data_IF_943960620347
#
_entry.id   IF_943960620347
#
_cell.length_a   1.000
_cell.length_b   1.000
_cell.length_c   1.000
_cell.angle_alpha   90.00
_cell.angle_beta   90.00
_cell.angle_gamma   90.00
#
_symmetry.space_group_name_H-M   'P 1'
#
loop_
_entity.id
_entity.type
_entity.pdbx_description
1 polymer ?
#
# COMPACT_ATOMS: atom_id res chain seq x y z
N UNK A 1 -1.48 -2.18 -19.06
CA UNK A 1 -0.99 -1.36 -17.04
C UNK A 1 -0.72 0.29 -17.13
N UNK A 2 -1.13 0.68 -15.63
CA UNK A 2 -0.91 2.10 -15.83
C UNK A 2 0.50 2.23 -14.54
N UNK A 3 0.92 3.68 -14.28
CA UNK A 3 1.62 4.06 -13.44
C UNK A 3 0.82 4.47 -11.97
N UNK A 4 1.38 4.43 -11.08
CA UNK A 4 0.42 4.63 -9.71
C UNK A 4 1.94 5.56 -9.39
N UNK A 5 1.37 6.75 -8.52
CA UNK A 5 2.27 7.83 -7.70
C UNK A 5 3.57 6.86 -7.00
N UNK A 6 3.42 5.33 -6.50
CA UNK A 6 4.33 4.81 -6.06
C UNK A 6 4.98 4.02 -6.53
N UNK A 7 4.44 3.93 -7.91
CA UNK A 7 5.28 3.36 -9.09
C UNK A 7 6.77 4.10 -9.56
N UNK A 8 6.55 5.67 -9.39
CA UNK A 8 7.30 6.68 -10.13
C UNK A 8 8.82 6.73 -9.24
N UNK A 9 8.51 6.34 -7.68
CA UNK A 9 9.58 6.35 -6.55
C UNK A 9 10.68 6.20 -7.19
N UNK A 10 11.92 6.56 -6.73
CA UNK A 10 13.25 6.50 -6.78
C UNK A 10 13.67 5.89 -8.75
N UNK A 11 14.02 4.71 -8.92
CA UNK A 11 14.34 4.45 -10.35
C UNK A 11 13.02 3.57 -10.61
N UNK A 12 11.59 4.25 -9.99
CA UNK A 12 10.56 2.86 -10.36
C UNK A 12 10.17 3.62 -11.93
N UNK A 13 10.17 4.51 -12.36
CA UNK A 13 9.77 5.20 -13.38
C UNK A 13 10.52 4.01 -14.72
N UNK A 14 11.44 4.06 -14.79
CA UNK A 14 12.35 3.75 -15.75
C UNK A 14 12.44 2.13 -15.87
N UNK A 15 12.25 2.02 -14.43
CA UNK A 15 12.19 0.15 -14.01
C UNK A 15 10.61 -0.51 -14.76
N UNK A 16 9.92 0.68 -14.36
CA UNK A 16 8.42 0.27 -15.24
C UNK A 16 8.64 -0.08 -16.74
N UNK A 17 9.09 0.92 -17.15
CA UNK A 17 9.62 1.38 -19.01
C UNK A 17 10.30 0.40 -19.47
N UNK A 18 11.04 -0.11 -18.63
CA UNK A 18 11.87 -1.35 -19.35
C UNK A 18 11.28 -2.69 -18.94
N UNK A 19 10.57 -2.65 -17.80
CA UNK A 19 10.08 -4.29 -18.19
C UNK A 19 8.40 -4.53 -18.38
N UNK A 20 7.62 -3.21 -18.57
CA UNK A 20 6.44 -3.07 -19.31
C UNK A 20 6.11 -2.60 -20.40
N UNK A 21 6.77 -1.52 -21.02
CA UNK A 21 6.83 -0.85 -21.89
C UNK A 21 6.47 0.98 -22.21
N UNK A 22 5.81 1.56 -22.66
CA UNK A 22 5.81 2.80 -22.45
C UNK A 22 4.41 3.20 -21.44
N UNK A 23 4.78 4.09 -20.81
CA UNK A 23 4.49 4.80 -19.57
C UNK A 23 2.34 5.07 -20.29
N UNK A 24 1.79 5.94 -21.59
CA UNK A 24 0.66 5.46 -21.97
C UNK A 24 0.54 5.29 -23.19
N UNK A 25 -0.02 4.74 -23.51
CA UNK A 25 -0.25 3.72 -25.13
C UNK A 25 -2.09 3.77 -25.25
N UNK A 26 -2.34 3.20 -26.54
CA UNK A 26 -3.22 2.80 -26.68
C UNK A 26 -3.55 1.13 -27.76
N UNK A 27 -4.74 0.83 -27.84
CA UNK A 27 -4.74 -0.27 -28.53
C UNK A 27 -6.54 -0.54 -28.87
N UNK A 28 -7.02 -1.55 -29.93
CA UNK A 28 -8.13 -1.81 -30.16
C UNK A 28 -8.29 -3.60 -30.07
N UNK A 29 -9.52 -3.28 -29.22
CA UNK A 29 -9.73 -4.89 -29.49
C UNK A 29 -11.46 -5.03 -29.42
N UNK A 30 -11.97 -5.87 -30.65
CA UNK A 30 -13.11 -5.96 -31.18
C UNK A 30 -13.95 -4.23 -31.83
N UNK A 31 -14.75 -3.61 -31.36
CA UNK A 31 -15.68 -2.57 -31.38
C UNK A 31 -14.94 -1.71 -30.48
N UNK A 32 -13.63 -2.19 -29.31
CA UNK A 32 -13.67 -1.16 -28.14
C UNK A 32 -12.13 -0.49 -28.58
N UNK A 33 -12.08 0.99 -27.99
CA UNK A 33 -10.56 1.45 -28.37
C UNK A 33 -10.18 1.29 -26.49
N UNK A 34 -9.01 1.03 -26.49
CA UNK A 34 -8.62 1.20 -24.70
C UNK A 34 -6.99 2.27 -24.62
N UNK A 35 -7.34 3.73 -24.15
CA UNK A 35 -6.39 4.39 -23.89
C UNK A 35 -5.52 4.66 -22.38
N UNK A 36 -4.26 4.64 -22.32
CA UNK A 36 -3.82 4.01 -21.03
C UNK A 36 -2.66 5.45 -20.78
N UNK A 37 -2.93 5.96 -19.66
CA UNK A 37 -2.30 7.52 -19.03
C UNK A 37 -1.43 7.23 -18.09
N UNK A 38 -0.77 8.37 -18.19
CA UNK A 38 0.59 8.07 -16.89
C UNK A 38 0.23 9.48 -16.23
N UNK A 39 -0.90 9.04 -14.94
CA UNK A 39 -1.34 10.78 -14.29
C UNK A 39 -0.13 10.55 -12.84
N UNK A 40 0.36 9.68 -12.71
CA UNK A 40 1.14 9.34 -11.68
C UNK A 40 2.16 10.54 -10.95
N UNK A 41 2.62 11.62 -12.29
CA UNK A 41 3.11 12.76 -11.12
C UNK A 41 1.80 13.71 -10.39
N UNK A 42 0.69 13.14 -10.79
CA UNK A 42 0.06 14.38 -10.17
C UNK A 42 -0.17 13.95 -8.56
N UNK A 43 0.37 13.48 -8.10
CA UNK A 43 0.53 13.43 -6.67
C UNK A 43 1.55 14.17 -5.85
N UNK A 44 2.47 14.55 -6.24
CA UNK A 44 3.67 14.97 -6.44
C UNK A 44 3.45 16.56 -7.10
N UNK A 45 3.27 16.59 -8.47
CA UNK A 45 3.48 17.37 -9.29
C UNK A 45 1.81 18.67 -9.32
N UNK A 46 1.83 20.12 -9.47
CA UNK A 46 0.78 20.43 -10.11
C UNK A 46 0.27 20.01 -11.23
N UNK A 47 0.79 19.17 -12.60
CA UNK A 47 0.77 19.16 -13.62
C UNK A 47 0.41 17.08 -13.46
N UNK A 48 -0.75 17.18 -13.42
CA UNK A 48 -1.14 15.51 -13.65
C UNK A 48 -0.52 14.75 -14.77
N UNK A 49 -0.85 15.36 -15.78
CA UNK A 49 -0.50 14.82 -17.23
C UNK A 49 0.19 15.55 -18.08
N UNK A 50 1.24 15.26 -18.67
CA UNK A 50 2.06 15.99 -19.65
C UNK A 50 1.69 16.77 -20.69
N UNK A 51 1.67 17.75 -20.94
CA UNK A 51 0.76 18.79 -22.42
C UNK A 51 1.25 17.98 -23.77
N UNK A 52 2.62 16.81 -23.78
CA UNK A 52 3.04 15.98 -24.90
C UNK A 52 1.92 14.93 -24.96
N UNK A 53 1.49 14.03 -23.58
CA UNK A 53 0.74 13.57 -23.55
C UNK A 53 -1.36 13.74 -23.25
N UNK A 54 -1.02 14.74 -23.31
CA UNK A 54 -2.62 15.53 -24.03
C UNK A 54 -3.15 15.95 -25.00
N UNK A 55 -1.59 16.27 -26.14
CA UNK A 55 -1.98 16.31 -27.39
C UNK A 55 -1.95 14.72 -28.40
N UNK A 56 -1.05 14.12 -27.39
CA UNK A 56 -1.33 12.64 -27.90
C UNK A 56 -2.38 11.97 -27.55
N UNK A 57 -3.22 12.10 -26.63
CA UNK A 57 -5.07 11.65 -26.43
C UNK A 57 -5.39 12.34 -27.26
N UNK A 58 -5.69 13.33 -27.21
CA UNK A 58 -6.55 13.91 -28.30
C UNK A 58 -6.41 13.47 -29.48
N UNK A 59 -5.44 13.37 -30.26
CA UNK A 59 -4.97 12.70 -31.69
C UNK A 59 -5.53 11.26 -31.40
N UNK A 60 -5.39 10.34 -30.47
CA UNK A 60 -5.73 9.00 -30.11
C UNK A 60 -7.45 9.13 -30.06
N UNK A 61 -8.00 10.09 -29.11
CA UNK A 61 -9.47 9.92 -28.66
C UNK A 61 -10.17 10.41 -30.32
N UNK A 62 -9.90 11.44 -31.23
CA UNK A 62 -10.31 11.25 -32.32
C UNK A 62 -10.15 10.56 -33.32
N UNK A 63 -9.26 9.37 -33.45
CA UNK A 63 -8.96 8.63 -34.71
C UNK A 63 -9.85 7.53 -33.45
N UNK A 64 -10.67 7.12 -32.45
CA UNK A 64 -11.12 6.32 -31.75
C UNK A 64 -12.44 6.64 -32.05
N UNK A 65 -12.70 7.41 -32.67
CA UNK A 65 -15.01 8.09 -32.76
C UNK A 65 -15.38 6.94 -33.55
N UNK A 66 -16.23 6.76 -33.48
CA UNK A 66 -17.45 5.39 -33.84
C UNK A 66 -16.71 4.15 -33.09
N UNK A 67 -15.98 4.17 -32.34
CA UNK A 67 -15.92 2.34 -31.33
C UNK A 67 -16.62 2.85 -29.70
N UNK A 68 -16.89 1.88 -28.71
CA UNK A 68 -16.58 2.01 -27.48
C UNK A 68 -15.20 2.40 -26.94
N UNK A 69 -15.04 3.51 -26.25
CA UNK A 69 -13.88 4.50 -25.73
C UNK A 69 -13.85 3.80 -24.55
N UNK A 70 -12.70 3.11 -23.65
CA UNK A 70 -12.41 3.23 -22.34
C UNK A 70 -10.88 4.05 -22.10
N UNK A 71 -11.11 4.75 -20.91
CA UNK A 71 -9.78 5.10 -20.54
C UNK A 71 -9.45 4.93 -19.35
N UNK A 72 -8.20 4.73 -19.01
CA UNK A 72 -7.73 4.21 -17.82
C UNK A 72 -6.12 4.90 -17.59
N UNK A 73 -6.39 5.26 -16.12
CA UNK A 73 -5.50 6.16 -15.75
C UNK A 73 -5.56 6.16 -13.98
N UNK A 74 -4.51 6.43 -13.18
CA UNK A 74 -4.08 5.95 -11.82
C UNK A 74 -5.19 7.24 -10.62
N UNK A 75 -4.83 8.57 -10.87
CA UNK A 75 -5.31 9.21 -10.14
C UNK A 75 -6.22 10.13 -10.57
N UNK A 76 -7.53 10.21 -10.00
CA UNK A 76 -8.87 10.55 -10.61
C UNK A 76 -8.67 12.37 -10.93
N UNK A 77 -9.56 12.98 -11.88
CA UNK A 77 -9.22 14.07 -11.92
C UNK A 77 -9.59 15.33 -10.58
N UNK A 78 -10.62 14.40 -9.94
CA UNK A 78 -10.99 15.43 -8.93
C UNK A 78 -12.05 13.77 -7.95
N UNK A 79 -11.41 14.47 -6.62
CA UNK A 79 -12.15 13.27 -5.24
C UNK A 79 -13.32 13.59 -5.09
N UNK A 80 -14.24 12.25 -5.60
CA UNK A 80 -15.73 12.08 -5.15
C UNK A 80 -16.10 11.98 -3.55
N UNK A 81 -15.01 11.45 -2.81
CA UNK A 81 -15.34 11.01 -1.65
C UNK A 81 -16.33 12.44 -0.32
N UNK A 82 -16.10 13.34 -1.22
CA UNK A 82 -17.15 14.49 -0.41
C UNK A 82 -18.21 14.18 -1.37
N UNK A 83 -19.62 13.99 -0.72
CA UNK A 83 -20.72 14.34 -1.37
C UNK A 83 -21.68 13.08 -1.98
N UNK A 84 -21.02 12.04 -1.91
CA UNK A 84 -21.05 10.72 -2.37
C UNK A 84 -21.53 9.65 -0.77
N UNK A 85 -22.35 9.35 -0.76
CA UNK A 85 -22.51 8.34 0.28
C UNK A 85 -21.94 6.93 -0.34
N UNK A 86 -20.67 6.53 0.52
CA UNK A 86 -20.18 4.82 0.13
C UNK A 86 -21.02 3.64 0.08
N UNK A 87 -20.38 2.80 -1.01
CA UNK A 87 -21.32 1.99 -1.47
C UNK A 87 -21.19 0.85 0.00
N UNK A 88 -22.49 0.25 0.32
CA UNK A 88 -22.48 -0.16 2.04
C UNK A 88 -22.35 -1.61 1.37
N UNK A 89 -22.06 -2.50 2.00
CA UNK A 89 -22.19 -4.10 1.92
C UNK A 89 -22.62 -4.60 2.95
N UNK A 90 -23.94 -5.20 3.40
CA UNK A 90 -24.70 -5.59 4.56
C UNK A 90 -23.68 -6.54 5.38
N UNK A 91 -23.23 -7.61 4.53
CA UNK A 91 -22.35 -8.42 5.21
C UNK A 91 -21.05 -7.93 6.14
N UNK A 92 -20.54 -7.22 5.55
CA UNK A 92 -19.52 -6.39 5.72
C UNK A 92 -19.65 -5.69 7.12
N UNK A 93 -20.56 -4.74 6.73
CA UNK A 93 -21.10 -3.89 7.65
C UNK A 93 -21.32 -4.63 9.29
N UNK A 94 -21.94 -5.75 8.92
CA UNK A 94 -22.70 -6.33 10.06
C UNK A 94 -21.26 -6.68 11.13
N UNK A 95 -19.81 -7.21 9.97
CA UNK A 95 -18.74 -7.58 10.53
C UNK A 95 -17.67 -6.32 11.38
N UNK A 96 -17.83 -5.27 10.95
CA UNK A 96 -17.02 -4.41 11.32
C UNK A 96 -18.34 -3.58 12.21
N UNK A 97 -19.31 -3.96 12.14
CA UNK A 97 -20.05 -3.42 13.68
C UNK A 97 -19.96 -4.27 14.71
N UNK A 98 -19.80 -5.45 14.66
CA UNK A 98 -19.42 -6.34 16.33
C UNK A 98 -17.78 -6.36 16.53
N UNK A 99 -16.84 -5.23 16.10
CA UNK A 99 -15.56 -5.59 16.44
C UNK A 99 -14.37 -3.66 16.51
N UNK A 100 -15.19 -3.00 16.45
CA UNK A 100 -14.65 -2.04 16.40
C UNK A 100 -14.19 -1.71 18.23
N UNK A 101 -13.32 -1.94 18.29
CA UNK A 101 -12.83 -1.86 19.77
C UNK A 101 -12.23 -0.61 19.94
N UNK A 102 -12.18 -0.12 21.11
CA UNK A 102 -11.61 1.54 21.54
C UNK A 102 -10.35 1.51 21.01
N UNK A 103 -9.39 0.72 21.19
CA UNK A 103 -8.43 0.75 20.24
C UNK A 103 -8.39 1.20 18.66
N UNK A 104 -9.05 0.34 18.28
CA UNK A 104 -9.51 0.62 16.56
C UNK A 104 -10.40 1.99 16.64
N UNK A 105 -10.86 2.55 17.15
CA UNK A 105 -11.46 3.83 16.82
C UNK A 105 -10.21 5.18 17.02
N UNK A 106 -9.35 4.53 17.97
CA UNK A 106 -8.62 5.54 18.73
C UNK A 106 -7.42 5.78 17.42
N UNK A 107 -7.30 4.66 16.89
CA UNK A 107 -6.48 4.46 15.54
C UNK A 107 -7.17 5.25 14.07
N UNK A 108 -8.16 5.07 14.19
CA UNK A 108 -8.78 5.70 13.05
C UNK A 108 -8.40 7.20 13.17
N UNK A 109 -8.01 7.99 14.27
CA UNK A 109 -8.50 9.64 14.61
C UNK A 109 -7.21 10.14 13.95
N UNK A 110 -6.45 9.03 14.24
CA UNK A 110 -4.72 9.71 13.44
C UNK A 110 -4.41 9.00 12.04
N UNK A 111 -5.54 9.26 11.02
CA UNK A 111 -5.26 8.92 9.65
C UNK A 111 -5.96 10.08 8.96
N UNK A 112 -4.11 10.89 8.85
CA UNK A 112 -4.48 12.20 7.90
C UNK A 112 -5.03 12.52 6.59
N UNK A 113 -4.81 11.05 5.71
CA UNK A 113 -4.90 11.18 4.79
C UNK A 113 -6.75 11.10 4.12
N UNK A 114 -7.71 11.32 5.42
CA UNK A 114 -9.10 11.19 5.09
C UNK A 114 -9.87 12.75 4.43
N UNK A 115 -8.72 13.61 5.05
CA UNK A 115 -9.24 15.19 4.65
C UNK A 115 -8.79 15.72 3.58
N UNK A 116 -7.71 14.86 3.15
CA UNK A 116 -6.81 15.41 2.31
C UNK A 116 -7.49 15.43 0.42
N UNK A 117 -7.48 16.16 -0.53
CA UNK A 117 -8.23 15.99 -1.96
C UNK A 117 -7.15 14.96 -2.19
N UNK A 118 -7.47 14.35 -2.90
CA UNK A 118 -6.60 12.91 -3.78
C UNK A 118 -7.26 12.95 -5.45
N UNK A 119 -7.85 14.01 -5.90
CA UNK A 119 -7.57 14.49 -7.04
C UNK A 119 -6.29 14.99 -7.37
N UNK A 120 -6.44 15.52 -9.22
CA UNK A 120 -5.99 16.19 -9.69
C UNK A 120 -5.29 17.89 -8.81
N UNK A 121 -4.05 17.99 -8.53
CA UNK A 121 -3.32 19.40 -7.79
C UNK A 121 -4.16 20.95 -8.66
N UNK A 122 -3.94 20.61 -9.96
CA UNK A 122 -5.33 21.92 -10.59
C UNK A 122 -6.06 21.62 -11.12
N UNK A 123 -7.44 22.34 -10.48
CA UNK A 123 -8.50 22.21 -10.59
C UNK A 123 -8.53 22.68 -12.17
N UNK A 124 -8.22 23.21 -12.85
CA UNK A 124 -8.24 23.95 -14.57
C UNK A 124 -8.16 22.56 -15.01
N UNK A 125 -6.94 21.87 -14.40
CA UNK A 125 -6.03 20.29 -15.59
C UNK A 125 -7.49 19.60 -15.42
N UNK A 126 -7.94 19.36 -13.84
CA UNK A 126 -9.03 17.94 -13.61
C UNK A 126 -10.11 18.31 -14.63
N UNK A 127 -10.75 19.92 -14.67
CA UNK A 127 -11.99 20.62 -15.99
C UNK A 127 -11.74 19.96 -17.37
N UNK A 128 -10.41 20.61 -18.02
CA UNK A 128 -9.58 19.83 -18.81
C UNK A 128 -9.42 18.53 -19.43
N UNK A 129 -9.14 17.61 -18.45
CA UNK A 129 -9.61 16.43 -18.57
C UNK A 129 -11.04 15.93 -18.60
N UNK A 130 -11.72 16.38 -18.08
CA UNK A 130 -13.07 15.84 -18.09
C UNK A 130 -13.98 16.37 -19.39
N UNK A 131 -13.18 18.19 -19.96
CA UNK A 131 -13.79 18.46 -20.89
C UNK A 131 -13.05 17.56 -22.30
N UNK A 132 -12.29 16.83 -22.23
CA UNK A 132 -11.58 16.01 -23.58
C UNK A 132 -12.06 14.54 -23.04
N UNK A 133 -12.69 14.36 -22.09
CA UNK A 133 -13.36 12.98 -21.86
C UNK A 133 -14.73 13.25 -22.64
N UNK A 134 -15.54 14.10 -22.22
CA UNK A 134 -17.08 14.70 -22.37
C UNK A 134 -16.95 14.80 -24.43
N UNK A 135 -15.69 15.27 -24.40
CA UNK A 135 -15.94 15.86 -25.80
C UNK A 135 -16.00 14.81 -27.00
N UNK A 136 -15.11 13.86 -26.67
CA UNK A 136 -14.66 12.72 -27.47
C UNK A 136 -15.68 11.52 -26.95
N UNK A 137 -16.89 11.94 -26.29
CA UNK A 137 -17.54 10.55 -25.81
C UNK A 137 -17.39 9.40 -25.38
N UNK A 138 -16.28 9.71 -24.70
CA UNK A 138 -15.42 8.51 -23.76
C UNK A 138 -16.77 7.58 -22.71
N UNK A 139 -16.99 6.41 -23.10
CA UNK A 139 -17.77 5.54 -22.42
C UNK A 139 -17.61 5.35 -21.03
N UNK A 140 -16.50 4.80 -20.61
CA UNK A 140 -15.94 4.70 -19.43
C UNK A 140 -14.05 5.16 -18.76
N UNK A 141 -14.12 5.90 -17.62
CA UNK A 141 -12.46 6.70 -17.34
C UNK A 141 -12.43 5.22 -16.36
N UNK A 142 -11.87 4.55 -15.89
CA UNK A 142 -10.69 3.45 -14.83
C UNK A 142 -9.82 4.34 -14.25
N UNK A 143 -10.25 4.31 -12.98
CA UNK A 143 -9.70 5.56 -12.09
C UNK A 143 -8.87 4.25 -11.07
N UNK A 144 -8.21 4.86 -10.40
CA UNK A 144 -7.27 3.99 -9.11
C UNK A 144 -7.18 5.24 -7.93
N UNK A 145 -5.80 5.24 -7.03
CA UNK A 145 -5.42 6.04 -6.27
C UNK A 145 -6.07 6.82 -4.79
N UNK A 146 -7.43 6.80 -5.10
CA UNK A 146 -8.61 6.51 -3.79
C UNK A 146 -8.91 5.13 -3.47
N UNK A 147 -8.39 4.91 -2.46
CA UNK A 147 -8.35 3.31 -1.76
C UNK A 147 -9.98 2.84 -1.65
N UNK A 148 -10.56 3.18 -2.85
CA UNK A 148 -12.58 3.18 -2.29
C UNK A 148 -12.67 2.87 -3.45
N UNK A 149 -14.12 1.91 -3.87
CA UNK A 149 -14.91 1.74 -4.83
C UNK A 149 -16.06 3.14 -5.21
N UNK A 150 -15.50 3.77 -6.05
CA UNK A 150 -16.69 4.89 -6.58
C UNK A 150 -17.34 4.69 -7.61
N UNK A 151 -18.16 4.75 -8.48
CA UNK A 151 -19.00 4.70 -9.32
C UNK A 151 -20.17 5.74 -10.06
N UNK A 152 -19.61 6.83 -10.75
CA UNK A 152 -20.41 8.00 -11.16
C UNK A 152 -20.03 8.42 -12.06
N UNK A 153 -21.29 9.18 -12.72
CA UNK A 153 -21.28 10.08 -13.94
C UNK A 153 -20.57 11.78 -14.17
N UNK A 154 -20.08 12.12 -14.92
CA UNK A 154 -20.02 13.18 -15.44
C UNK A 154 -19.66 14.07 -16.59
N UNK A 155 -20.55 14.73 -16.96
CA UNK A 155 -20.42 15.48 -18.18
C UNK A 155 -20.65 13.98 -19.03
N UNK A 156 -21.69 13.67 -19.04
CA UNK A 156 -21.80 12.45 -20.27
C UNK A 156 -21.13 10.75 -19.77
N UNK A 157 -19.69 11.25 -18.99
CA UNK A 157 -18.64 10.18 -18.81
C UNK A 157 -18.99 9.06 -17.83
N UNK A 158 -19.21 8.00 -17.49
CA UNK A 158 -19.04 7.33 -16.33
C UNK A 158 -17.71 7.51 -16.13
N UNK A 159 -17.31 7.57 -14.69
CA UNK A 159 -15.99 7.17 -13.99
C UNK A 159 -16.07 6.53 -13.05
N UNK A 160 -14.90 4.83 -12.86
CA UNK A 160 -14.81 4.04 -12.08
C UNK A 160 -13.91 4.09 -11.66
N UNK A 161 -14.13 4.49 -9.72
CA UNK A 161 -12.65 4.26 -9.18
C UNK A 161 -12.98 3.25 -8.28
N UNK A 162 -12.15 2.07 -8.50
CA UNK A 162 -11.81 1.10 -7.88
C UNK A 162 -11.00 0.79 -6.85
N UNK A 163 -9.77 1.05 -6.48
CA UNK A 163 -8.68 1.36 -5.75
C UNK A 163 -8.93 0.24 -4.44
N UNK A 164 -9.43 -0.81 -4.67
CA UNK A 164 -10.13 -1.68 -3.64
C UNK A 164 -8.84 -3.20 -3.72
N UNK A 165 -7.13 -2.87 -4.55
CA UNK A 165 -6.66 -4.13 -4.30
C UNK A 165 -5.01 -3.90 -3.88
N UNK A 166 -5.12 -2.65 -2.54
CA UNK A 166 -4.07 -2.12 -2.41
C UNK A 166 -3.89 -2.26 -0.78
N UNK A 167 -3.60 -0.59 -0.36
CA UNK A 167 -3.12 -0.28 1.11
C UNK A 167 -4.51 0.20 1.95
N UNK A 168 -4.55 0.82 2.64
CA UNK A 168 -5.86 0.77 3.68
C UNK A 168 -7.19 1.56 3.03
N UNK A 169 -7.76 0.94 3.08
CA UNK A 169 -9.42 1.46 2.39
C UNK A 169 -10.08 2.86 3.20
N UNK A 170 -10.34 3.83 2.03
CA UNK A 170 -10.59 5.02 2.87
C UNK A 170 -11.97 5.28 3.27
N UNK A 171 -13.14 4.41 3.04
CA UNK A 171 -14.79 4.50 3.21
C UNK A 171 -14.68 3.71 4.52
N UNK A 172 -15.83 3.65 4.90
CA UNK A 172 -16.50 3.04 5.77
C UNK A 172 -16.87 1.52 4.72
N UNK A 173 -16.88 0.20 5.29
CA UNK A 173 -17.41 -0.99 5.09
C UNK A 173 -17.66 -1.29 4.12
N UNK A 174 -16.18 -0.97 3.59
CA UNK A 174 -15.08 -1.35 2.34
C UNK A 174 -14.16 -2.40 2.38
N UNK A 175 -14.16 -3.64 1.57
CA UNK A 175 -13.47 -4.55 1.41
C UNK A 175 -12.63 -4.72 0.37
N UNK A 176 -11.36 -5.75 0.11
CA UNK A 176 -10.64 -5.27 -1.07
C UNK A 176 -11.13 -6.20 -2.10
N UNK A 177 -11.18 -6.09 -3.49
CA UNK A 177 -12.21 -6.11 -4.16
C UNK A 177 -11.15 -5.81 -5.80
N UNK A 178 -11.29 -6.88 -6.58
CA UNK A 178 -11.59 -6.62 -8.28
C UNK A 178 -13.05 -6.16 -8.74
N UNK A 179 -12.67 -5.42 -10.13
CA UNK A 179 -14.04 -5.76 -11.01
C UNK A 179 -13.85 -6.57 -11.65
N UNK A 180 -15.18 -7.15 -12.36
CA UNK A 180 -15.56 -7.67 -13.58
C UNK A 180 -16.37 -6.75 -14.31
N UNK A 181 -16.04 -6.62 -15.52
CA UNK A 181 -17.10 -5.43 -16.73
C UNK A 181 -16.99 -6.65 -17.58
N UNK A 182 -18.26 -6.71 -17.98
CA UNK A 182 -18.87 -7.19 -19.11
C UNK A 182 -19.12 -6.01 -20.03
N UNK A 183 -18.56 -5.64 -21.29
CA UNK A 183 -18.42 -4.30 -22.40
C UNK A 183 -19.64 -5.11 -23.78
N UNK A 184 -20.89 -5.54 -22.92
CA UNK A 184 -21.88 -6.10 -23.81
C UNK A 184 -22.89 -4.76 -23.89
N UNK A 185 -24.20 -4.88 -24.14
CA UNK A 185 -25.29 -4.25 -24.35
C UNK A 185 -25.48 -3.25 -23.33
N UNK A 186 -25.39 -4.48 -22.23
CA UNK A 186 -26.34 -4.07 -20.75
C UNK A 186 -24.62 -3.43 -19.87
N UNK A 187 -23.56 -2.82 -20.26
CA UNK A 187 -22.84 -2.44 -19.23
C UNK A 187 -23.25 -2.81 -18.32
N UNK A 188 -22.73 -4.34 -17.49
CA UNK A 188 -22.52 -4.20 -16.18
C UNK A 188 -21.38 -4.86 -15.47
N UNK A 189 -20.93 -4.02 -14.30
CA UNK A 189 -20.25 -3.96 -13.68
C UNK A 189 -19.85 -4.85 -12.34
N UNK A 190 -19.47 -6.28 -11.97
CA UNK A 190 -19.52 -6.45 -11.06
C UNK A 190 -18.56 -6.25 -9.81
N UNK A 191 -18.45 -6.15 -8.33
CA UNK A 191 -17.50 -6.41 -8.01
C UNK A 191 -17.27 -7.44 -7.49
N UNK A 192 -15.90 -7.66 -7.05
CA UNK A 192 -15.94 -9.38 -6.64
C UNK A 192 -14.51 -9.01 -5.18
N UNK A 193 -15.50 -9.76 -4.27
CA UNK A 193 -14.45 -9.47 -2.65
C UNK A 193 -13.21 -10.74 -2.84
N UNK A 194 -12.00 -9.71 -2.98
CA UNK A 194 -10.93 -10.92 -2.07
C UNK A 194 -10.53 -11.39 -0.72
N UNK A 195 -10.45 -12.32 -1.09
CA UNK A 195 -10.05 -13.01 0.78
C UNK A 195 -8.94 -12.77 1.25
N UNK A 196 -9.34 -11.17 2.16
CA UNK A 196 -8.54 -10.13 2.64
C UNK A 196 -8.80 -10.56 4.33
N UNK A 197 -8.03 -9.63 4.96
CA UNK A 197 -8.46 -10.17 6.13
C UNK A 197 -9.27 -8.48 6.58
N UNK A 198 -10.37 -8.40 7.59
CA UNK A 198 -10.95 -6.97 7.24
C UNK A 198 -10.09 -5.85 7.43
N UNK A 199 -10.72 -5.03 6.75
CA UNK A 199 -10.16 -3.68 6.90
C UNK A 199 -10.05 -3.09 7.92
N UNK A 200 -9.50 -3.31 8.79
CA UNK A 200 -9.58 -2.81 10.39
C UNK A 200 -7.90 -2.96 10.72
N UNK A 201 -7.36 -1.29 11.27
CA UNK A 201 -6.22 -1.41 11.61
C UNK A 201 -5.55 -2.94 12.24
N UNK A 202 -5.96 -3.33 13.38
CA UNK A 202 -5.04 -4.34 14.00
C UNK A 202 -4.96 -5.83 13.42
N UNK A 203 -6.48 -6.02 12.79
CA UNK A 203 -6.57 -7.09 11.53
C UNK A 203 -5.60 -6.96 10.71
N UNK A 204 -5.52 -6.00 9.99
CA UNK A 204 -4.30 -5.49 8.56
C UNK A 204 -2.99 -5.47 9.02
N UNK A 205 -2.61 -5.37 9.71
CA UNK A 205 -0.99 -5.45 10.97
C UNK A 205 -0.99 -6.81 11.24
N UNK A 206 -1.74 -7.46 12.11
CA UNK A 206 -1.72 -9.01 12.57
C UNK A 206 -1.42 -9.73 11.15
N UNK A 207 -2.38 -9.55 9.86
CA UNK A 207 -2.01 -10.31 9.41
C UNK A 207 -0.88 -10.00 7.88
N UNK A 208 -0.38 -8.86 7.94
CA UNK A 208 0.67 -8.16 7.48
C UNK A 208 2.17 -8.45 7.88
N UNK A 209 1.85 -8.76 9.56
CA UNK A 209 2.87 -9.42 10.46
C UNK A 209 2.92 -10.88 10.07
N UNK A 210 2.25 -11.50 10.19
CA UNK A 210 2.07 -13.16 10.14
C UNK A 210 2.91 -13.37 8.41
N UNK A 211 2.07 -12.67 7.29
CA UNK A 211 2.84 -12.92 6.29
C UNK A 211 4.44 -13.18 6.08
N UNK A 212 4.84 -11.76 6.81
CA UNK A 212 6.29 -11.36 6.83
C UNK A 212 6.94 -12.59 7.40
N UNK A 213 6.08 -13.46 8.64
CA UNK A 213 6.82 -14.03 9.70
C UNK A 213 6.90 -15.21 8.84
N UNK A 214 5.93 -15.65 8.30
CA UNK A 214 6.14 -16.91 7.42
C UNK A 214 7.06 -16.83 6.24
N UNK A 215 6.79 -15.88 5.40
CA UNK A 215 7.87 -15.41 4.26
C UNK A 215 9.43 -15.64 5.16
N UNK A 216 9.33 -15.31 6.05
CA UNK A 216 11.54 -15.17 6.59
C UNK A 216 11.40 -16.37 7.29
N UNK A 217 10.51 -17.65 7.78
CA UNK A 217 10.49 -18.78 8.21
C UNK A 217 10.74 -19.40 6.77
N UNK A 218 10.15 -19.75 5.52
CA UNK A 218 10.18 -20.40 4.02
C UNK A 218 11.03 -19.99 3.96
N UNK A 219 12.18 -18.38 3.64
CA UNK A 219 13.30 -18.03 2.77
C UNK A 219 14.67 -18.56 3.61
N UNK A 220 14.34 -18.24 4.99
CA UNK A 220 15.70 -18.74 5.90
C UNK A 220 15.38 -19.67 7.49
N UNK A 221 15.17 -20.24 7.69
CA UNK A 221 14.28 -20.79 9.05
C UNK A 221 15.42 -20.91 9.86
N UNK A 222 16.87 -21.10 9.52
CA UNK A 222 17.87 -21.02 10.35
C UNK A 222 18.41 -19.62 11.63
N UNK A 223 17.97 -18.68 10.36
CA UNK A 223 17.99 -17.36 10.67
C UNK A 223 17.11 -16.79 11.95
N UNK A 224 15.61 -17.17 11.48
CA UNK A 224 14.28 -16.94 12.30
C UNK A 224 14.60 -17.88 13.79
N UNK A 225 15.31 -18.98 13.56
CA UNK A 225 16.02 -19.91 14.66
C UNK A 225 16.92 -19.33 15.62
N UNK A 226 17.41 -18.51 14.81
CA UNK A 226 18.84 -17.65 15.63
C UNK A 226 18.07 -16.58 16.56
N UNK A 227 17.02 -15.46 15.50
CA UNK A 227 16.29 -14.72 16.29
C UNK A 227 15.42 -15.15 17.25
N UNK A 228 14.81 -16.06 17.35
CA UNK A 228 13.68 -16.60 18.49
C UNK A 228 14.88 -16.84 20.02
N UNK A 229 16.10 -17.80 19.43
CA UNK A 229 16.64 -18.10 20.21
C UNK A 229 17.56 -16.40 21.10
N UNK A 230 17.90 -15.50 20.64
CA UNK A 230 18.60 -14.07 20.47
C UNK A 230 17.73 -13.57 21.50
N UNK A 231 16.55 -13.59 21.47
CA UNK A 231 15.14 -13.17 21.94
C UNK A 231 14.78 -13.65 23.02
N UNK A 232 14.68 -15.03 23.37
CA UNK A 232 14.58 -15.99 24.15
C UNK A 232 15.55 -15.36 25.22
N UNK A 233 17.07 -15.34 24.72
CA UNK A 233 18.19 -15.05 25.89
C UNK A 233 18.12 -13.32 26.12
N UNK A 234 17.80 -12.68 25.67
CA UNK A 234 17.46 -11.34 25.92
C UNK A 234 16.08 -11.45 27.07
N UNK A 235 15.11 -11.95 26.85
CA UNK A 235 14.13 -12.07 27.61
C UNK A 235 14.70 -13.07 29.05
N UNK A 236 15.21 -14.10 29.00
CA UNK A 236 15.96 -14.42 30.16
C UNK A 236 17.10 -13.75 31.01
N UNK A 237 17.62 -12.54 30.17
CA UNK A 237 18.27 -12.01 30.79
C UNK A 237 18.21 -10.38 31.35
N UNK A 238 16.45 -10.54 30.39
CA UNK A 238 15.65 -9.42 31.58
C UNK A 238 15.19 -9.66 32.82
N UNK A 239 14.58 -10.59 32.38
CA UNK A 239 14.44 -11.49 34.18
C UNK A 239 15.16 -11.59 34.94
N UNK A 240 16.11 -11.89 34.97
CA UNK A 240 17.25 -11.95 35.37
C UNK A 240 17.78 -10.62 36.44
N UNK A 241 17.68 -9.91 35.12
CA UNK A 241 18.16 -8.14 35.86
C UNK A 241 17.00 -8.04 36.72
N UNK A 242 15.67 -8.11 36.44
CA UNK A 242 14.62 -7.52 37.49
C UNK A 242 14.61 -8.64 38.71
N UNK A 243 15.12 -9.57 38.68
CA UNK A 243 15.11 -10.47 39.90
C UNK A 243 16.00 -10.18 40.63
N UNK A 244 17.22 -10.19 39.74
CA UNK A 244 18.94 -9.66 40.77
C UNK A 244 18.39 -8.09 41.18
N UNK A 245 17.53 -7.24 40.56
CA UNK A 245 17.20 -5.85 41.15
C UNK A 245 16.83 -5.59 42.55
N UNK A 246 15.68 -7.08 42.44
CA UNK A 246 14.57 -7.25 43.64
C UNK A 246 15.54 -8.45 44.90
N UNK A 247 16.65 -8.19 44.63
CA UNK A 247 16.89 -9.39 45.51
C UNK A 247 18.41 -8.44 46.37
N UNK A 248 18.87 -7.24 45.97
CA UNK A 248 19.93 -6.77 46.42
C UNK A 248 20.89 -5.45 45.47
N UNK A 249 21.12 -4.75 45.52
CA UNK A 249 21.61 -3.68 44.59
C UNK A 249 23.23 -3.95 44.03
N UNK A 250 23.27 -4.31 42.81
CA UNK A 250 24.85 -4.13 42.32
C UNK A 250 26.06 -4.96 42.42
N UNK A 251 26.37 -5.57 44.04
CA UNK A 251 27.39 -5.63 44.29
C UNK A 251 27.67 -7.15 43.70
N UNK A 252 26.66 -7.95 43.52
CA UNK A 252 26.88 -9.59 43.33
C UNK A 252 27.79 -9.58 42.18
N UNK A 253 27.25 -8.77 40.37
CA UNK A 253 27.64 -8.80 39.39
C UNK A 253 29.06 -8.18 39.32
N UNK A 254 29.45 -6.96 39.84
CA UNK A 254 31.13 -6.59 40.74
C UNK A 254 31.64 -7.60 41.50
N UNK A 255 31.15 -8.22 42.09
CA UNK A 255 32.05 -9.58 42.76
C UNK A 255 32.13 -10.18 41.73
N UNK A 256 31.35 -11.03 40.83
CA UNK A 256 31.47 -11.69 40.01
C UNK A 256 32.82 -11.47 38.86
N UNK A 257 32.16 -10.28 38.44
CA UNK A 257 33.50 -9.62 37.41
C UNK A 257 35.08 -9.35 38.09
N UNK A 258 34.97 -9.20 39.53
CA UNK A 258 36.16 -9.34 40.28
C UNK A 258 37.17 -10.45 40.11
N UNK A 259 36.13 -11.53 40.73
CA UNK A 259 36.47 -12.77 40.91
C UNK A 259 36.63 -13.67 39.32
N UNK A 260 36.20 -13.06 38.23
CA UNK A 260 36.45 -13.58 37.21
C UNK A 260 38.11 -13.26 36.94
N UNK A 261 38.13 -11.77 36.97
CA UNK A 261 39.32 -11.14 36.59
C UNK A 261 40.16 -11.89 37.66
N UNK A 262 40.55 -11.79 38.77
CA UNK A 262 41.05 -12.49 39.72
C UNK A 262 42.09 -13.67 39.68
N UNK A 263 41.10 -14.82 38.86
CA UNK A 263 40.71 -16.37 39.02
C UNK A 263 41.56 -16.19 37.18
N UNK A 264 41.14 -15.24 36.27
CA UNK A 264 41.97 -15.25 34.72
C UNK A 264 43.70 -14.27 34.92
N UNK A 265 43.80 -13.62 36.03
CA UNK A 265 44.93 -13.42 36.36
C UNK A 265 46.19 -14.78 37.31
N UNK A 266 45.14 -15.15 37.85
CA UNK A 266 45.98 -16.28 38.86
C UNK A 266 46.21 -17.73 37.30
N UNK A 267 45.15 -17.94 36.61
CA UNK A 267 45.82 -18.97 35.54
C UNK A 267 46.82 -18.41 34.87
N UNK A 268 46.56 -17.07 34.09
CA UNK A 268 47.72 -15.90 33.48
C UNK A 268 49.04 -16.49 34.07
N UNK A 269 49.03 -16.53 35.21
CA UNK A 269 50.61 -16.24 36.03
C UNK A 269 50.64 -17.81 36.23
N UNK A 270 50.01 -19.04 36.09
CA UNK A 270 50.19 -20.16 36.07
C UNK A 270 50.85 -20.38 34.52
N UNK A 271 50.00 -20.33 33.58
CA UNK A 271 50.24 -20.72 32.37
C UNK A 271 51.94 -20.03 31.82
N UNK A 272 52.10 -19.34 32.71
CA UNK A 272 53.12 -17.94 32.28
C UNK A 272 54.53 -18.07 32.90
N UNK A 273 54.29 -18.92 34.35
CA UNK A 273 55.40 -18.90 35.43
C UNK A 273 56.36 -20.45 35.10
N UNK A 274 56.07 -21.23 34.22
CA UNK A 274 56.51 -22.92 33.41
C UNK A 274 57.30 -22.57 32.46
N UNK A 275 58.37 -21.03 32.21
CA UNK A 275 59.13 -21.57 31.42
C UNK A 275 60.50 -20.33 31.84
N UNK A 276 61.04 -20.56 32.99
CA UNK A 276 62.19 -20.35 33.29
C UNK A 276 62.75 -21.38 34.83
N UNK A 277 62.73 -22.63 34.29
CA UNK A 277 63.76 -23.49 34.88
C UNK A 277 64.57 -24.32 33.65
N UNK A 278 65.75 -24.02 33.72
CA UNK A 278 66.85 -24.72 33.36
C UNK A 278 67.29 -26.41 33.98
#
# INVERSE_FOLDING_TARGET
MTLGNHDIRGNGYNTYTMLYGPSYYSFDFADSHFTFLNSAPGWAQKRAISDEQYVWLQKDLKKAQGKRIFVITHIPPQDPRKGVKPNKISNYENEVKSGESWAEQKLNNYNESKEMDHGFQDPKEAEKFENIMSTYHVDTVYLSHIHSYFDYTRKGVRYIITGGAGAELLTKNSYYHYIIEKIDNSKSVTRVELPSPANTYITRYLAATQLFANSMYEENPLAVAFIIIGFSLLIILLIMKIYLRKKQPINTFGKWLLDIFRYAREDFKELFKKKDTN
#
